data_IF_250163739589
#
_entry.id   IF_250163739589
#
_cell.length_a   1.000
_cell.length_b   1.000
_cell.length_c   1.000
_cell.angle_alpha   90.00
_cell.angle_beta   90.00
_cell.angle_gamma   90.00
#
_symmetry.space_group_name_H-M   'P 1'
#
loop_
_entity.id
_entity.type
_entity.pdbx_description
1 polymer ?
#
# COMPACT_ATOMS: atom_id res chain seq x y z
N UNK A 1 21.90 -16.40 34.88
CA UNK A 1 21.40 -15.92 33.71
C UNK A 1 22.42 -14.92 32.76
N UNK A 2 23.44 -15.52 32.14
CA UNK A 2 24.36 -15.48 30.86
C UNK A 2 23.48 -14.52 30.13
N UNK A 3 23.52 -13.41 29.97
CA UNK A 3 23.06 -12.88 28.85
C UNK A 3 24.62 -12.25 27.98
N UNK A 4 24.95 -13.10 26.59
CA UNK A 4 25.62 -13.02 25.75
C UNK A 4 25.39 -11.58 25.19
N UNK A 5 26.12 -10.61 25.09
CA UNK A 5 25.83 -9.26 24.25
C UNK A 5 27.14 -9.68 22.84
N UNK A 6 26.79 -9.22 21.86
CA UNK A 6 27.11 -9.24 20.54
C UNK A 6 27.28 -7.77 19.98
N UNK A 7 28.14 -7.47 19.47
CA UNK A 7 28.22 -6.00 18.43
C UNK A 7 28.42 -7.05 16.73
N UNK A 8 27.37 -6.46 15.83
CA UNK A 8 27.37 -6.89 14.41
C UNK A 8 27.33 -6.14 13.80
N UNK A 9 28.43 -5.75 13.24
CA UNK A 9 28.38 -4.58 12.21
C UNK A 9 27.74 -4.93 11.15
N UNK A 10 26.79 -3.98 10.58
CA UNK A 10 25.90 -4.08 9.10
C UNK A 10 26.51 -3.51 7.90
N UNK A 11 27.88 -3.70 7.85
CA UNK A 11 28.71 -2.87 6.79
C UNK A 11 27.49 -1.67 5.60
N UNK A 12 27.25 -0.78 6.07
CA UNK A 12 25.88 0.20 6.21
C UNK A 12 26.85 1.86 6.87
N UNK A 13 27.46 2.69 6.03
CA UNK A 13 28.58 3.63 6.63
C UNK A 13 27.07 4.48 6.93
N UNK A 14 26.87 5.48 8.11
CA UNK A 14 26.32 6.14 8.50
C UNK A 14 25.71 7.36 7.55
N UNK A 15 27.15 7.90 6.45
CA UNK A 15 26.37 9.17 5.47
C UNK A 15 26.33 8.42 4.34
N UNK A 16 25.72 6.96 4.31
CA UNK A 16 24.75 6.38 3.16
C UNK A 16 23.60 7.25 3.31
N UNK A 17 24.16 7.66 1.24
CA UNK A 17 23.04 8.89 0.53
C UNK A 17 21.84 8.72 0.50
N UNK A 18 20.90 8.12 1.88
CA UNK A 18 19.62 7.49 1.82
C UNK A 18 19.11 8.36 2.97
N UNK A 19 17.81 8.91 2.22
CA UNK A 19 16.78 9.72 3.14
C UNK A 19 15.28 9.61 3.20
N UNK A 20 15.08 8.91 4.58
CA UNK A 20 13.33 8.73 4.50
C UNK A 20 12.68 9.46 5.52
N UNK A 21 11.42 10.02 5.02
CA UNK A 21 10.93 11.05 5.81
C UNK A 21 10.32 9.59 7.37
N UNK A 22 9.36 11.04 8.09
CA UNK A 22 8.91 9.83 9.10
C UNK A 22 7.81 8.72 8.39
N UNK A 23 7.27 8.91 7.65
CA UNK A 23 6.18 8.67 6.94
C UNK A 23 6.89 6.91 6.21
N UNK A 24 7.27 7.42 5.71
CA UNK A 24 8.68 6.09 5.02
C UNK A 24 9.16 4.75 6.28
N UNK A 25 9.81 5.76 6.69
CA UNK A 25 10.63 5.10 7.81
C UNK A 25 9.62 4.29 8.73
N UNK A 26 8.11 4.59 9.48
CA UNK A 26 7.46 4.21 10.08
C UNK A 26 6.40 3.04 8.99
N UNK A 27 6.11 3.90 7.89
CA UNK A 27 5.49 2.36 6.90
C UNK A 27 6.37 1.18 6.86
N UNK A 28 7.63 1.32 6.72
CA UNK A 28 8.55 -0.08 6.97
C UNK A 28 9.16 -0.99 7.83
N UNK A 29 8.82 -0.23 9.12
CA UNK A 29 8.81 -0.73 10.40
C UNK A 29 7.17 -1.80 10.38
N UNK A 30 6.40 -0.48 10.34
CA UNK A 30 4.54 -1.62 10.40
C UNK A 30 4.92 -2.43 9.50
N UNK A 31 5.62 -2.55 8.25
CA UNK A 31 5.32 -3.79 7.12
C UNK A 31 6.28 -5.12 7.71
N UNK A 32 6.63 -4.77 8.63
CA UNK A 32 7.42 -6.14 9.20
C UNK A 32 6.53 -7.08 9.86
N UNK A 33 5.33 -6.39 10.66
CA UNK A 33 4.52 -6.72 11.43
C UNK A 33 3.26 -6.98 10.30
N UNK A 34 3.32 -6.47 10.12
CA UNK A 34 2.07 -6.91 9.05
C UNK A 34 2.47 -7.92 7.79
N UNK A 35 3.75 -8.20 7.45
CA UNK A 35 3.64 -9.38 6.61
C UNK A 35 3.78 -10.21 7.44
N UNK A 36 3.58 -10.34 8.90
CA UNK A 36 3.49 -11.41 9.70
C UNK A 36 2.38 -12.43 10.26
N UNK A 37 1.65 -11.69 10.13
CA UNK A 37 0.21 -11.67 10.28
C UNK A 37 -1.04 -11.92 9.59
N UNK A 38 -1.79 -12.86 9.31
CA UNK A 38 -2.90 -12.97 8.58
C UNK A 38 -3.58 -11.28 8.20
N UNK A 39 -4.25 -10.96 7.16
CA UNK A 39 -4.78 -9.74 6.85
C UNK A 39 -6.33 -9.79 7.86
N UNK A 40 -6.79 -10.28 7.45
CA UNK A 40 -8.10 -10.93 8.32
C UNK A 40 -7.82 -10.68 10.29
N UNK A 41 -6.88 -10.62 10.03
CA UNK A 41 -6.48 -11.09 11.89
C UNK A 41 -5.61 -9.99 12.25
N UNK A 42 -5.33 -8.79 11.62
CA UNK A 42 -4.54 -7.55 11.53
C UNK A 42 -4.58 -6.85 12.86
N UNK A 43 -5.97 -6.53 12.60
CA UNK A 43 -6.31 -5.88 13.97
C UNK A 43 -6.59 -6.50 15.10
N UNK A 44 -6.68 -7.10 15.14
CA UNK A 44 -6.74 -7.82 16.68
C UNK A 44 -5.39 -8.27 17.17
N UNK A 45 -4.19 -8.67 16.58
CA UNK A 45 -3.20 -9.19 16.84
C UNK A 45 -2.19 -7.94 16.64
N UNK A 46 -1.96 -7.19 15.89
CA UNK A 46 -1.06 -5.77 16.36
C UNK A 46 -1.74 -4.93 17.08
N UNK A 47 -0.86 -4.45 18.32
CA UNK A 47 -1.40 -3.42 19.41
C UNK A 47 0.03 -2.47 19.15
N UNK A 48 -0.02 -1.07 19.83
CA UNK A 48 0.44 -0.09 20.12
C UNK A 48 0.25 0.48 20.88
N UNK A 49 1.23 1.26 21.81
CA UNK A 49 1.10 1.84 22.59
C UNK A 49 2.39 3.23 22.49
N UNK A 50 2.04 4.26 22.89
CA UNK A 50 2.50 5.72 22.85
C UNK A 50 2.66 6.19 24.31
N UNK A 51 3.57 6.08 25.24
CA UNK A 51 3.71 7.06 26.12
C UNK A 51 5.02 7.97 26.45
N UNK A 52 5.37 9.24 26.61
CA UNK A 52 6.52 9.68 27.04
C UNK A 52 7.69 10.00 26.04
N UNK A 53 7.38 9.73 24.72
CA UNK A 53 7.93 9.84 23.73
C UNK A 53 8.48 8.41 23.57
N UNK A 54 8.16 7.05 23.55
CA UNK A 54 7.87 6.10 23.32
C UNK A 54 7.07 5.40 22.29
N UNK A 55 7.35 5.03 21.68
CA UNK A 55 6.22 3.76 20.53
C UNK A 55 6.77 2.89 20.41
N UNK A 56 5.57 1.73 21.39
CA UNK A 56 6.07 0.36 21.28
C UNK A 56 4.69 -0.25 20.94
N UNK A 57 5.65 -1.43 19.88
CA UNK A 57 4.11 -1.61 18.74
C UNK A 57 4.72 -3.14 18.98
N UNK A 58 3.79 -4.47 18.61
CA UNK A 58 3.53 -5.35 19.86
C UNK A 58 3.19 -6.18 18.57
N UNK A 59 3.47 -7.37 18.09
CA UNK A 59 2.61 -8.73 18.02
C UNK A 59 2.59 -10.20 18.55
N UNK A 60 1.93 -10.37 19.46
CA UNK A 60 1.46 -11.51 19.70
C UNK A 60 1.59 -13.05 19.36
N UNK A 61 2.49 -14.29 19.87
CA UNK A 61 2.18 -15.48 18.73
C UNK A 61 2.77 -15.34 17.06
N UNK A 62 4.15 -14.31 17.34
CA UNK A 62 4.83 -14.66 16.52
C UNK A 62 6.20 -14.73 16.55
N UNK A 63 7.45 -15.17 16.03
CA UNK A 63 8.54 -15.09 16.36
C UNK A 63 9.92 -14.60 14.80
N UNK A 64 9.51 -13.73 14.73
CA UNK A 64 11.12 -13.08 13.96
C UNK A 64 12.05 -13.75 13.91
N UNK A 65 12.89 -14.62 12.93
CA UNK A 65 13.96 -14.82 12.97
C UNK A 65 15.27 -13.34 12.69
N UNK A 66 15.94 -13.58 13.30
CA UNK A 66 17.10 -12.23 13.73
C UNK A 66 18.06 -12.51 12.68
N UNK A 67 18.58 -13.61 12.03
CA UNK A 67 19.77 -14.12 10.77
C UNK A 67 19.32 -13.25 9.64
N UNK A 68 18.15 -12.89 9.08
CA UNK A 68 17.21 -11.92 8.02
C UNK A 68 17.38 -10.65 8.54
N UNK A 69 17.66 -10.37 9.56
CA UNK A 69 17.78 -8.97 9.48
C UNK A 69 19.33 -8.79 9.78
N UNK A 70 20.56 -9.80 9.82
CA UNK A 70 21.53 -9.57 9.91
C UNK A 70 22.68 -9.19 8.11
N UNK A 71 22.12 -10.16 7.02
CA UNK A 71 22.19 -9.80 5.86
C UNK A 71 21.73 -8.92 5.02
N UNK A 72 22.69 -8.51 3.85
CA UNK A 72 21.82 -7.47 3.07
C UNK A 72 21.76 -8.83 2.21
N UNK A 73 20.64 -8.57 0.90
CA UNK A 73 20.04 -9.60 -0.22
C UNK A 73 19.70 -10.84 0.51
N UNK A 74 19.70 -11.09 2.03
CA UNK A 74 18.98 -12.42 2.58
C UNK A 74 17.60 -12.25 2.73
N UNK A 75 16.70 -13.15 2.60
CA UNK A 75 15.05 -12.92 2.19
C UNK A 75 14.58 -14.61 2.56
N UNK A 76 13.33 -14.61 2.92
CA UNK A 76 12.73 -16.07 3.28
C UNK A 76 12.19 -16.54 2.28
N UNK A 77 12.04 -15.13 1.02
CA UNK A 77 10.80 -15.18 -0.20
C UNK A 77 11.23 -16.04 -1.27
N UNK A 78 12.55 -16.27 -1.43
CA UNK A 78 13.46 -16.85 -2.63
C UNK A 78 12.81 -18.22 -2.92
N UNK A 79 11.86 -18.67 -2.10
CA UNK A 79 10.99 -20.05 -2.19
C UNK A 79 9.84 -20.25 -1.61
N UNK A 80 8.94 -19.06 -1.57
CA UNK A 80 7.54 -19.68 -0.81
C UNK A 80 6.22 -19.37 -2.28
N UNK A 81 5.08 -20.69 -2.36
CA UNK A 81 3.81 -19.80 -2.79
C UNK A 81 3.28 -18.47 -2.41
N UNK A 82 3.29 -18.56 -1.01
CA UNK A 82 2.90 -17.06 -0.48
C UNK A 82 3.50 -15.75 -0.81
N UNK A 83 2.66 -15.06 -1.54
CA UNK A 83 2.88 -13.55 -2.09
C UNK A 83 2.92 -12.85 -0.78
N UNK A 84 4.51 -11.89 -0.51
CA UNK A 84 4.82 -11.46 0.65
C UNK A 84 5.57 -9.93 -0.09
N UNK A 85 5.12 -9.06 0.96
CA UNK A 85 5.17 -7.29 -0.06
C UNK A 85 6.91 -6.93 0.37
N UNK A 86 8.07 -7.80 0.63
CA UNK A 86 9.02 -6.97 0.67
C UNK A 86 10.05 -7.98 1.11
N UNK A 87 11.18 -7.41 0.56
CA UNK A 87 12.64 -8.51 0.91
C UNK A 87 12.89 -8.15 2.04
N UNK A 88 12.85 -9.07 3.34
CA UNK A 88 13.21 -9.26 4.50
C UNK A 88 14.88 -8.37 4.35
N UNK A 89 14.98 -7.63 5.78
CA UNK A 89 16.16 -7.36 6.43
C UNK A 89 16.27 -5.81 5.67
N UNK A 90 16.42 -5.20 4.63
CA UNK A 90 16.70 -4.41 3.77
C UNK A 90 15.95 -2.93 4.10
N UNK A 91 15.20 -3.36 4.37
CA UNK A 91 13.82 -2.00 4.24
C UNK A 91 13.89 -1.77 6.15
N UNK A 92 14.23 -2.79 7.29
CA UNK A 92 14.64 -2.17 8.52
C UNK A 92 15.67 -1.70 8.52
N UNK A 93 16.90 -1.91 8.12
CA UNK A 93 18.06 -1.56 8.10
C UNK A 93 18.00 0.03 7.71
N UNK A 94 17.49 0.16 6.67
CA UNK A 94 17.29 1.92 5.85
C UNK A 94 16.06 2.57 7.28
N UNK A 95 15.51 2.17 7.06
CA UNK A 95 14.78 2.86 8.16
C UNK A 95 15.71 2.89 9.46
N UNK A 96 16.37 2.09 9.96
CA UNK A 96 17.15 2.48 11.19
C UNK A 96 17.97 3.25 11.06
N UNK A 97 18.79 3.64 9.82
CA UNK A 97 19.70 3.94 9.56
C UNK A 97 19.00 5.60 9.26
N UNK A 98 18.07 5.77 8.99
CA UNK A 98 17.45 7.28 8.67
C UNK A 98 16.84 7.90 10.34
N UNK A 99 16.05 6.28 11.18
CA UNK A 99 15.48 6.90 12.38
C UNK A 99 16.67 7.37 13.41
N UNK A 100 18.03 6.62 13.53
CA UNK A 100 19.36 6.72 13.86
C UNK A 100 19.81 8.11 13.76
N UNK A 101 20.13 8.46 12.23
CA UNK A 101 20.99 9.28 11.73
C UNK A 101 19.71 10.46 11.51
N UNK A 102 18.92 10.94 11.43
CA UNK A 102 18.33 11.99 10.61
C UNK A 102 16.92 12.36 11.83
N UNK A 103 16.28 11.39 12.46
CA UNK A 103 15.39 11.27 13.83
C UNK A 103 15.59 11.23 14.78
N UNK A 104 16.93 11.04 15.71
CA UNK A 104 17.59 10.76 16.80
C UNK A 104 16.35 9.68 17.32
N UNK A 105 16.21 9.05 16.92
CA UNK A 105 15.40 8.14 17.67
C UNK A 105 16.31 6.37 18.07
N UNK A 106 16.13 6.39 19.46
CA UNK A 106 16.95 4.81 19.76
C UNK A 106 15.96 3.71 19.12
N UNK A 107 16.04 2.67 18.44
CA UNK A 107 15.74 1.65 18.30
C UNK A 107 15.75 0.47 18.89
N UNK A 108 15.01 -0.30 19.46
CA UNK A 108 14.96 -1.71 19.95
C UNK A 108 13.92 -2.81 19.82
N UNK A 109 14.47 -3.95 18.98
CA UNK A 109 13.90 -4.71 18.36
C UNK A 109 13.91 -6.00 19.55
N UNK A 110 12.72 -6.63 19.72
CA UNK A 110 13.41 -7.90 20.13
C UNK A 110 12.01 -9.19 19.74
N UNK A 111 12.52 -10.59 19.74
CA UNK A 111 11.54 -11.63 19.36
C UNK A 111 11.72 -12.92 19.80
N UNK A 112 10.79 -13.84 20.66
CA UNK A 112 11.42 -15.06 20.69
C UNK A 112 12.42 -14.45 22.06
N UNK A 113 13.70 -15.57 21.58
CA UNK A 113 14.73 -15.06 22.47
C UNK A 113 15.94 -14.17 22.50
N UNK A 114 15.69 -13.23 21.30
CA UNK A 114 16.67 -12.63 21.28
C UNK A 114 15.99 -10.74 21.26
N UNK A 115 17.30 -10.10 21.53
CA UNK A 115 17.15 -8.68 21.33
C UNK A 115 18.19 -7.93 20.90
N UNK A 116 17.75 -6.81 19.63
CA UNK A 116 18.72 -5.97 18.98
C UNK A 116 18.54 -4.64 19.53
N UNK A 117 19.66 -4.17 19.86
CA UNK A 117 19.75 -2.15 19.83
C UNK A 117 19.96 -2.09 18.70
N UNK A 118 19.90 -1.41 17.74
CA UNK A 118 20.71 -0.24 16.77
C UNK A 118 21.47 0.85 17.78
N UNK A 119 22.97 0.85 16.88
CA UNK A 119 24.00 1.64 17.47
C UNK A 119 24.56 1.77 16.04
N UNK A 120 25.64 3.13 16.21
CA UNK A 120 26.21 3.57 16.20
C UNK A 120 27.74 2.85 16.19
N UNK A 121 28.44 2.41 15.33
CA UNK A 121 30.22 1.83 15.88
C UNK A 121 30.69 2.44 14.87
N UNK A 122 32.03 2.77 15.26
CA UNK A 122 33.25 2.91 14.66
C UNK A 122 34.09 1.98 14.06
N UNK A 123 34.63 1.84 12.54
CA UNK A 123 35.12 1.29 11.81
C UNK A 123 35.93 1.79 11.27
N UNK A 124 37.45 0.91 10.76
CA UNK A 124 38.56 1.42 10.10
C UNK A 124 38.34 0.86 8.92
N UNK A 125 38.19 1.78 7.67
CA UNK A 125 38.26 1.56 6.18
C UNK A 125 39.42 2.32 5.66
N UNK A 126 40.64 1.41 4.92
CA UNK A 126 41.67 2.80 4.60
C UNK A 126 42.55 3.44 5.35
N UNK A 127 42.82 3.13 6.82
CA UNK A 127 43.00 3.78 7.94
C UNK A 127 41.94 4.65 7.87
N UNK A 128 41.12 5.10 7.61
CA UNK A 128 40.15 6.08 8.25
C UNK A 128 39.08 5.80 9.18
N UNK A 129 38.88 6.20 9.71
CA UNK A 129 37.87 5.84 11.03
C UNK A 129 36.49 6.17 10.81
N UNK A 130 35.25 5.53 9.89
CA UNK A 130 34.11 5.35 9.58
C UNK A 130 32.87 5.03 10.62
N UNK A 131 32.04 5.83 10.86
CA UNK A 131 30.95 5.49 11.45
C UNK A 131 30.14 4.72 10.88
N UNK A 132 29.39 3.36 11.58
CA UNK A 132 28.34 2.52 10.50
C UNK A 132 27.29 1.95 11.97
N UNK A 133 26.60 1.77 10.97
CA UNK A 133 25.17 1.16 11.40
C UNK A 133 25.77 -0.42 12.05
N UNK A 134 25.09 -1.01 13.44
CA UNK A 134 25.45 -2.03 14.13
C UNK A 134 24.55 -2.62 15.02
N UNK A 135 24.46 -3.95 14.93
CA UNK A 135 23.30 -4.26 16.18
C UNK A 135 24.17 -4.82 17.37
N UNK A 136 23.65 -4.08 18.67
CA UNK A 136 23.68 -4.82 20.06
C UNK A 136 22.67 -6.08 19.90
N UNK A 137 23.68 -7.29 19.51
CA UNK A 137 22.74 -8.44 19.97
C UNK A 137 22.53 -9.05 21.37
N UNK A 138 21.80 -9.22 21.97
CA UNK A 138 21.80 -9.82 23.22
C UNK A 138 20.57 -11.07 22.75
N UNK A 139 21.08 -12.44 23.52
CA UNK A 139 20.13 -13.70 23.65
C UNK A 139 19.93 -13.68 24.93
N UNK A 140 18.65 -14.45 24.95
CA UNK A 140 17.95 -14.96 26.53
C UNK A 140 18.38 -16.56 26.08
N UNK A 141 18.34 -17.22 27.69
CA UNK A 141 17.65 -18.80 27.58
C UNK A 141 16.16 -19.03 26.82
N UNK A 142 15.65 -18.25 27.43
CA UNK A 142 13.95 -17.80 27.56
C UNK A 142 13.47 -17.98 26.30
N UNK A 143 12.82 -18.31 25.39
CA UNK A 143 12.00 -17.89 24.42
C UNK A 143 10.77 -17.34 24.74
N UNK A 144 10.44 -16.02 24.58
CA UNK A 144 9.10 -15.77 24.49
C UNK A 144 8.29 -15.16 23.09
N UNK A 145 7.06 -16.17 23.26
CA UNK A 145 6.16 -15.94 21.19
C UNK A 145 5.98 -14.90 21.81
N UNK A 146 6.37 -13.13 21.33
CA UNK A 146 6.45 -12.16 21.05
C UNK A 146 7.37 -11.33 20.42
N UNK A 147 6.85 -10.59 19.26
CA UNK A 147 7.54 -9.54 18.53
C UNK A 147 7.19 -8.44 19.23
N UNK A 148 8.41 -7.31 19.53
CA UNK A 148 8.60 -6.02 19.75
C UNK A 148 9.56 -5.53 19.02
N UNK A 149 8.55 -4.02 18.72
CA UNK A 149 9.65 -2.43 18.47
C UNK A 149 9.24 -1.94 19.23
N UNK A 150 10.22 -0.82 19.52
CA UNK A 150 10.23 -0.09 21.24
C UNK A 150 11.48 0.99 20.30
N UNK A 151 10.82 2.77 19.87
CA UNK A 151 10.96 3.56 19.38
C UNK A 151 10.97 4.46 20.77
N UNK A 152 11.87 5.05 21.31
CA UNK A 152 12.35 6.30 21.75
C UNK A 152 12.84 7.37 20.91
N UNK A 153 12.05 8.79 21.44
CA UNK A 153 12.66 9.94 21.01
C UNK A 153 11.25 10.59 19.91
N UNK A 154 10.34 9.37 20.23
CA UNK A 154 9.36 9.57 19.07
C UNK A 154 8.35 11.28 19.27
N UNK A 155 8.38 12.02 18.53
CA UNK A 155 7.79 13.23 19.03
C UNK A 155 6.42 12.80 18.54
N UNK A 156 5.38 13.72 19.11
CA UNK A 156 4.10 13.82 19.12
C UNK A 156 3.16 13.95 17.60
N UNK A 157 4.35 14.48 16.77
CA UNK A 157 3.86 14.67 15.39
C UNK A 157 4.10 13.88 14.46
N UNK A 158 5.39 12.71 14.87
CA UNK A 158 5.55 11.45 14.17
C UNK A 158 4.62 10.55 14.67
N UNK A 159 4.00 10.54 16.41
CA UNK A 159 2.98 9.98 16.19
C UNK A 159 2.29 9.87 15.63
N UNK A 160 1.80 10.86 14.74
CA UNK A 160 0.50 10.92 14.00
C UNK A 160 0.88 10.91 12.97
N UNK A 161 1.74 10.80 12.43
CA UNK A 161 1.87 10.23 10.82
C UNK A 161 2.29 8.68 11.36
N UNK A 162 2.60 8.01 12.29
CA UNK A 162 2.54 6.40 12.43
C UNK A 162 0.80 5.57 12.66
N UNK A 163 0.21 7.08 12.91
CA UNK A 163 -1.19 6.49 12.70
C UNK A 163 -1.92 6.50 11.32
N UNK A 164 -1.68 7.36 10.64
CA UNK A 164 -1.46 7.88 9.20
C UNK A 164 -0.74 6.29 8.65
N UNK A 165 0.25 6.32 8.98
CA UNK A 165 1.35 5.05 7.98
C UNK A 165 0.35 2.99 8.42
N UNK A 166 -0.05 3.37 9.54
CA UNK A 166 -0.60 2.40 9.80
C UNK A 166 -2.29 2.32 8.81
N UNK A 167 -2.73 3.40 8.77
CA UNK A 167 -4.14 3.07 7.44
C UNK A 167 -3.10 2.88 5.91
N UNK A 168 -2.07 3.14 5.53
CA UNK A 168 -1.40 3.08 4.38
C UNK A 168 -1.53 1.29 3.95
N UNK A 169 -1.91 0.35 5.38
CA UNK A 169 -2.15 -0.83 4.87
C UNK A 169 -3.49 -1.41 4.80
N UNK A 170 -3.78 -2.19 3.94
CA UNK A 170 -5.38 -3.00 3.64
C UNK A 170 -5.64 -3.94 5.00
N UNK A 171 -6.74 -3.72 5.27
CA UNK A 171 -7.41 -5.06 6.42
C UNK A 171 -8.55 -4.43 6.56
N UNK A 172 -9.79 -5.19 6.67
CA UNK A 172 -11.15 -4.93 6.91
C UNK A 172 -11.86 -4.03 7.83
N UNK A 173 -10.95 -3.83 9.05
CA UNK A 173 -11.43 -2.78 9.88
C UNK A 173 -10.63 -1.40 8.87
N UNK A 174 -10.00 -1.41 8.08
CA UNK A 174 -9.64 -0.15 7.89
C UNK A 174 -10.59 1.22 7.91
N UNK A 175 -10.07 2.37 8.47
CA UNK A 175 -11.33 3.94 8.40
C UNK A 175 -11.15 4.00 7.27
N UNK A 176 -10.75 3.64 6.31
CA UNK A 176 -10.74 4.43 5.23
C UNK A 176 -11.68 3.40 4.22
N UNK A 177 -12.00 2.32 4.54
CA UNK A 177 -13.04 1.95 3.37
C UNK A 177 -14.58 1.93 4.17
N UNK A 178 -15.44 1.72 3.00
CA UNK A 178 -16.72 2.07 3.14
C UNK A 178 -17.54 0.89 3.17
N UNK A 179 -18.60 0.83 2.54
CA UNK A 179 -19.33 -0.19 2.10
C UNK A 179 -18.91 -1.18 1.08
N UNK A 180 -18.55 -2.67 1.48
CA UNK A 180 -18.07 -3.97 0.48
C UNK A 180 -19.05 -4.02 -0.74
N UNK A 181 -18.40 -3.65 -1.85
CA UNK A 181 -18.59 -3.93 -3.22
C UNK A 181 -18.65 -5.25 -3.65
N UNK A 182 -17.32 -5.45 -3.32
CA UNK A 182 -16.98 -6.93 -4.09
C UNK A 182 -15.44 -7.53 -2.97
N UNK A 183 -14.87 -8.47 -2.88
CA UNK A 183 -14.09 -9.06 -2.06
C UNK A 183 -14.18 -10.32 -2.76
N UNK A 184 -12.81 -11.05 -2.97
CA UNK A 184 -12.17 -12.44 -3.02
C UNK A 184 -11.06 -12.62 -2.77
N UNK A 185 -10.24 -13.58 -3.06
CA UNK A 185 -8.78 -13.72 -2.99
C UNK A 185 -7.52 -12.88 -4.04
N UNK A 186 -8.40 -12.40 -5.06
CA UNK A 186 -7.31 -11.70 -6.02
C UNK A 186 -7.15 -10.37 -5.53
N UNK A 187 -8.73 -9.55 -5.57
CA UNK A 187 -8.84 -8.19 -5.10
C UNK A 187 -10.22 -8.07 -4.08
N UNK A 188 -10.63 -6.66 -3.76
CA UNK A 188 -11.33 -6.22 -3.44
C UNK A 188 -11.60 -4.98 -3.42
N UNK A 189 -13.07 -4.69 -3.63
CA UNK A 189 -13.59 -3.03 -3.79
C UNK A 189 -14.51 -3.04 -2.95
N UNK A 190 -14.19 -1.14 -2.53
CA UNK A 190 -15.33 -1.06 -1.54
C UNK A 190 -15.90 0.53 -1.64
N UNK A 191 -16.99 1.04 -1.27
CA UNK A 191 -16.93 2.35 -1.27
C UNK A 191 -15.95 3.26 -0.66
N UNK A 192 -15.53 4.43 -0.97
CA UNK A 192 -14.53 5.09 -0.18
C UNK A 192 -15.46 5.85 1.60
N UNK A 193 -14.80 5.35 2.62
CA UNK A 193 -15.33 5.97 3.93
C UNK A 193 -15.67 7.77 3.75
N UNK A 194 -16.18 8.46 4.46
CA UNK A 194 -16.22 9.54 4.77
C UNK A 194 -15.14 9.97 5.72
N UNK A 195 -13.91 9.51 6.55
CA UNK A 195 -13.12 9.68 7.30
C UNK A 195 -11.86 10.44 5.90
N UNK A 196 -11.39 11.14 6.54
CA UNK A 196 -10.17 11.90 6.02
C UNK A 196 -9.33 11.47 5.68
N UNK A 197 -8.88 11.88 4.18
CA UNK A 197 -7.01 11.36 3.24
C UNK A 197 -6.27 12.23 3.93
N UNK A 198 -5.49 11.41 4.81
CA UNK A 198 -4.30 12.78 5.20
C UNK A 198 -3.59 12.76 4.63
N UNK A 199 -2.38 13.44 4.62
CA UNK A 199 -1.53 14.51 3.22
C UNK A 199 -0.93 13.42 3.06
N UNK A 200 -0.11 12.85 4.05
CA UNK A 200 1.12 12.01 4.13
C UNK A 200 0.41 10.67 3.39
N UNK A 201 -0.67 10.06 2.96
CA UNK A 201 -0.80 8.82 1.93
C UNK A 201 -0.91 9.33 0.76
N UNK A 202 -0.23 8.22 -0.14
CA UNK A 202 0.55 8.54 -1.06
C UNK A 202 -1.19 8.86 -2.18
N UNK A 203 -1.21 9.90 -3.18
CA UNK A 203 -2.04 9.92 -4.48
C UNK A 203 -1.72 10.15 -5.80
N UNK A 204 -2.62 10.65 -6.57
CA UNK A 204 -2.18 10.89 -7.75
C UNK A 204 -2.46 12.14 -7.52
N UNK A 205 -1.58 13.02 -8.47
CA UNK A 205 -2.11 14.55 -8.15
C UNK A 205 -3.70 14.79 -9.45
N UNK A 206 -3.44 14.18 -10.63
CA UNK A 206 -4.68 14.17 -11.34
C UNK A 206 -5.67 14.11 -10.86
N UNK A 207 -5.91 12.79 -9.70
CA UNK A 207 -6.94 12.58 -9.45
C UNK A 207 -7.31 13.21 -8.08
N UNK A 208 -6.82 13.75 -7.14
CA UNK A 208 -6.76 14.10 -6.16
C UNK A 208 -7.50 12.60 -5.07
N UNK A 209 -7.30 13.31 -3.73
CA UNK A 209 -7.40 12.51 -2.60
C UNK A 209 -9.00 12.39 -2.71
N UNK A 210 -9.55 11.13 -3.74
CA UNK A 210 -11.15 10.88 -3.53
C UNK A 210 -11.16 9.34 -3.83
N UNK A 211 -10.58 8.39 -4.70
CA UNK A 211 -10.77 6.98 -3.90
C UNK A 211 -9.21 6.53 -3.65
N UNK A 212 -9.10 5.53 -3.17
CA UNK A 212 -7.78 4.79 -2.59
C UNK A 212 -7.63 3.93 -3.54
N UNK A 213 -6.10 3.55 -3.90
CA UNK A 213 -5.72 2.12 -4.46
C UNK A 213 -4.91 1.55 -3.63
N UNK A 214 -4.69 0.37 -3.26
CA UNK A 214 -4.01 -0.79 -2.73
C UNK A 214 -3.37 -1.81 -3.65
N UNK A 215 -2.29 -1.85 -3.67
CA UNK A 215 -1.57 -2.87 -4.28
C UNK A 215 -0.76 -3.47 -3.33
N UNK A 216 -0.88 -5.09 -3.76
CA UNK A 216 -0.42 -5.58 -2.28
C UNK A 216 -0.16 -5.31 -0.96
N UNK A 217 -1.50 -4.93 -1.04
CA UNK A 217 -1.87 -4.74 0.39
C UNK A 217 -1.56 -3.22 0.83
N UNK A 218 -1.11 -2.43 0.16
CA UNK A 218 -0.33 -0.85 0.91
C UNK A 218 -1.27 0.35 -0.33
N UNK A 219 -1.72 1.15 0.21
CA UNK A 219 -1.38 2.31 -0.34
C UNK A 219 -0.78 2.89 -1.30
N UNK A 220 -0.77 2.98 -2.79
CA UNK A 220 0.33 3.29 -3.54
C UNK A 220 -0.74 4.58 -4.60
N UNK A 221 -1.43 5.16 -4.04
CA UNK A 221 -2.16 5.96 -5.17
C UNK A 221 -3.88 5.95 -4.65
N UNK A 222 -4.26 6.68 -5.69
CA UNK A 222 -6.15 7.11 -5.43
C UNK A 222 -6.48 7.06 -6.83
N UNK A 223 -7.73 6.99 -6.96
CA UNK A 223 -8.40 7.15 -8.23
C UNK A 223 -9.95 8.24 -7.89
N UNK A 224 -10.21 8.28 -9.68
CA UNK A 224 -11.60 9.20 -9.85
C UNK A 224 -12.46 9.42 -8.47
N UNK A 225 -12.67 7.85 -8.34
CA UNK A 225 -14.20 6.99 -8.51
C UNK A 225 -15.42 7.31 -6.91
N UNK A 226 -14.63 7.57 -5.96
CA UNK A 226 -14.73 7.43 -4.81
C UNK A 226 -14.95 6.00 -4.42
N UNK A 227 -14.06 5.40 -4.90
CA UNK A 227 -13.82 3.94 -4.93
C UNK A 227 -12.29 3.55 -3.78
N UNK A 228 -12.59 2.77 -3.61
CA UNK A 228 -11.37 1.73 -2.44
C UNK A 228 -10.96 0.23 -3.11
N UNK A 229 -9.84 0.46 -3.89
CA UNK A 229 -9.73 -1.17 -5.07
C UNK A 229 -8.49 -1.16 -4.06
N UNK A 230 -7.94 -2.65 -4.03
CA UNK A 230 -7.72 -3.62 -3.71
C UNK A 230 -6.89 -4.59 -4.37
N UNK A 231 -5.70 -4.39 -5.01
CA UNK A 231 -5.18 -5.49 -6.03
C UNK A 231 -4.40 -6.50 -5.05
N UNK A 232 -4.45 -7.67 -4.88
CA UNK A 232 -3.72 -8.87 -3.54
C UNK A 232 -2.35 -9.05 -4.71
N UNK A 233 -2.54 -9.22 -5.54
CA UNK A 233 -1.35 -9.66 -6.68
C UNK A 233 -0.58 -9.04 -7.20
N UNK A 234 -0.13 -7.37 -6.83
CA UNK A 234 0.68 -6.97 -7.81
C UNK A 234 1.84 -7.06 -7.30
N UNK A 235 2.72 -7.77 -8.14
CA UNK A 235 4.34 -7.87 -8.08
C UNK A 235 4.87 -6.27 -8.55
N UNK A 236 5.83 -5.96 -7.78
CA UNK A 236 6.61 -5.02 -8.43
C UNK A 236 8.15 -5.28 -8.06
N UNK A 237 9.08 -4.81 -8.43
CA UNK A 237 10.27 -5.08 -8.66
C UNK A 237 10.92 -3.85 -7.94
N UNK A 238 10.25 -2.83 -8.04
CA UNK A 238 10.73 -1.76 -7.51
C UNK A 238 10.55 -1.39 -5.67
N UNK A 239 11.86 -1.18 -5.15
CA UNK A 239 12.10 -1.27 -3.51
C UNK A 239 11.49 -0.22 -2.82
N UNK A 240 11.71 1.56 -3.70
CA UNK A 240 10.90 2.80 -3.43
C UNK A 240 9.78 2.49 -3.17
N UNK A 241 8.74 1.73 -3.37
CA UNK A 241 7.15 1.67 -3.20
C UNK A 241 6.33 2.93 -3.76
N UNK A 242 7.24 3.66 -5.03
CA UNK A 242 6.26 5.60 -4.98
C UNK A 242 5.15 5.23 -5.41
N UNK A 243 4.75 6.25 -5.34
CA UNK A 243 3.11 6.31 -5.87
C UNK A 243 3.01 6.03 -7.39
N UNK A 244 1.61 5.42 -7.66
CA UNK A 244 1.45 4.59 -8.87
C UNK A 244 1.05 5.58 -9.47
N UNK A 245 2.00 5.96 -11.14
CA UNK A 245 1.72 6.56 -12.41
C UNK A 245 -0.06 6.55 -12.66
N UNK A 246 -0.80 7.52 -13.15
CA UNK A 246 -1.84 7.25 -13.34
C UNK A 246 -2.54 6.09 -14.59
N UNK A 247 -1.56 5.71 -15.61
CA UNK A 247 -1.36 4.70 -16.33
C UNK A 247 -1.63 3.70 -15.67
N UNK A 248 -1.31 3.18 -13.98
CA UNK A 248 -0.70 2.21 -13.37
C UNK A 248 -2.01 2.38 -12.84
N UNK A 249 -2.72 2.87 -12.25
CA UNK A 249 -3.86 3.05 -11.62
C UNK A 249 -5.26 2.57 -12.60
N UNK A 250 -5.26 2.77 -13.74
CA UNK A 250 -5.89 2.79 -14.57
C UNK A 250 -5.81 1.06 -14.80
N UNK A 251 -4.50 0.63 -14.93
CA UNK A 251 -4.24 -1.32 -15.11
C UNK A 251 -4.50 -1.89 -14.05
N UNK A 252 -4.59 -1.20 -12.65
CA UNK A 252 -5.21 -2.05 -11.97
C UNK A 252 -6.75 -1.97 -11.63
N UNK A 253 -7.34 -0.85 -12.92
CA UNK A 253 -8.85 -1.33 -12.61
C UNK A 253 -9.14 -2.44 -13.37
N UNK A 254 -8.49 -2.19 -14.48
CA UNK A 254 -8.46 -3.06 -15.83
C UNK A 254 -8.18 -4.13 -15.58
N UNK A 255 -7.48 -4.97 -14.70
CA UNK A 255 -7.51 -6.05 -14.26
C UNK A 255 -8.20 -6.78 -12.99
N UNK A 256 -8.77 -5.60 -12.04
CA UNK A 256 -10.11 -5.75 -11.25
C UNK A 256 -11.31 -6.08 -12.28
N UNK A 257 -11.47 -5.67 -13.36
CA UNK A 257 -12.64 -5.17 -14.23
C UNK A 257 -12.98 -6.88 -14.51
N UNK A 258 -11.66 -7.58 -14.74
CA UNK A 258 -11.63 -8.72 -15.20
C UNK A 258 -12.13 -9.58 -14.25
N UNK A 259 -11.79 -9.41 -13.09
CA UNK A 259 -12.55 -10.52 -11.89
C UNK A 259 -13.93 -10.56 -11.60
N UNK A 260 -14.87 -9.14 -11.78
CA UNK A 260 -15.86 -8.57 -10.94
C UNK A 260 -17.01 -9.73 -11.69
N UNK A 261 -18.02 -9.48 -10.62
CA UNK A 261 -19.27 -9.84 -11.12
C UNK A 261 -20.26 -8.83 -11.58
N UNK A 262 -21.37 -9.30 -12.51
CA UNK A 262 -22.17 -8.25 -12.87
C UNK A 262 -22.70 -7.22 -11.56
N UNK A 263 -22.86 -7.71 -10.80
CA UNK A 263 -23.46 -7.23 -9.43
C UNK A 263 -22.68 -5.91 -9.07
N UNK A 264 -21.27 -6.03 -9.21
CA UNK A 264 -19.97 -5.50 -8.55
C UNK A 264 -19.83 -4.65 -9.46
N UNK A 265 -20.15 -4.79 -10.70
CA UNK A 265 -19.81 -4.12 -12.22
C UNK A 265 -20.78 -3.08 -12.28
N UNK A 266 -21.92 -3.63 -11.86
CA UNK A 266 -22.82 -2.23 -12.25
C UNK A 266 -22.97 -1.51 -11.29
N UNK A 267 -22.33 -1.52 -9.95
CA UNK A 267 -22.10 -0.52 -8.42
C UNK A 267 -20.92 -0.07 -9.31
N UNK A 268 -20.12 -0.44 -9.90
CA UNK A 268 -18.42 0.33 -10.06
C UNK A 268 -19.06 1.28 -11.09
N UNK A 269 -19.69 0.82 -12.36
CA UNK A 269 -20.01 1.59 -13.34
C UNK A 269 -20.53 3.05 -13.37
N UNK A 270 -21.61 2.47 -12.32
CA UNK A 270 -22.26 3.83 -11.26
C UNK A 270 -21.72 5.40 -10.92
N UNK A 271 -20.47 4.50 -10.12
CA UNK A 271 -19.14 5.56 -10.02
C UNK A 271 -18.58 6.35 -10.90
N UNK A 272 -18.30 5.60 -11.90
CA UNK A 272 -17.61 5.80 -12.90
C UNK A 272 -17.74 6.64 -13.94
N UNK A 273 -19.56 7.61 -13.91
CA UNK A 273 -20.18 8.02 -14.68
C UNK A 273 -19.99 9.31 -15.64
N UNK A 274 -18.50 9.69 -14.54
CA UNK A 274 -17.72 11.08 -15.52
C UNK A 274 -16.92 10.29 -16.76
N UNK A 275 -16.64 9.36 -16.90
CA UNK A 275 -15.95 8.66 -18.01
C UNK A 275 -16.55 8.16 -18.73
N UNK A 276 -18.09 7.76 -18.77
CA UNK A 276 -18.96 7.31 -19.12
C UNK A 276 -18.68 7.91 -21.13
N UNK A 277 -18.55 8.99 -20.90
CA UNK A 277 -18.12 9.70 -22.74
C UNK A 277 -16.91 9.83 -22.74
N UNK A 278 -16.21 9.57 -22.13
CA UNK A 278 -14.57 9.77 -22.68
C UNK A 278 -14.30 8.13 -23.89
N UNK A 279 -14.48 8.70 -24.68
CA UNK A 279 -13.52 7.27 -25.58
C UNK A 279 -12.53 8.11 -26.26
N UNK A 280 -11.22 8.14 -25.79
CA UNK A 280 -9.65 8.15 -27.04
C UNK A 280 -9.99 7.39 -28.01
N UNK A 281 -9.68 7.59 -28.69
CA UNK A 281 -9.59 7.00 -30.54
C UNK A 281 -8.16 6.50 -30.49
N UNK A 282 -7.27 7.32 -29.82
CA UNK A 282 -6.11 7.06 -29.79
C UNK A 282 -5.20 6.01 -29.65
N UNK A 283 -4.91 5.20 -30.67
CA UNK A 283 -4.17 3.44 -30.02
C UNK A 283 -3.58 3.89 -28.97
N UNK A 284 -2.43 4.40 -28.34
CA UNK A 284 -1.33 5.01 -27.09
C UNK A 284 -2.14 5.95 -26.09
N UNK A 285 -3.10 6.20 -25.93
CA UNK A 285 -4.07 6.52 -24.62
C UNK A 285 -3.82 5.38 -23.09
N UNK A 286 -2.86 5.37 -22.53
CA UNK A 286 -2.95 4.43 -21.81
C UNK A 286 -3.32 4.98 -20.16
N UNK A 287 -3.66 6.11 -20.27
CA UNK A 287 -4.64 6.67 -19.18
C UNK A 287 -6.35 6.26 -19.58
N UNK A 288 -6.37 6.05 -20.96
CA UNK A 288 -8.11 5.67 -21.05
C UNK A 288 -8.90 4.85 -20.24
N UNK A 289 -9.89 5.29 -19.53
CA UNK A 289 -10.70 4.51 -18.94
C UNK A 289 -11.81 3.20 -19.57
N UNK A 290 -11.29 3.18 -20.86
CA UNK A 290 -12.41 2.99 -21.69
C UNK A 290 -12.22 1.43 -21.65
N UNK A 291 -11.33 0.66 -21.71
CA UNK A 291 -11.09 -1.01 -21.54
C UNK A 291 -12.04 -1.41 -20.59
N UNK A 292 -12.09 -0.10 -19.55
CA UNK A 292 -12.50 -0.79 -17.74
C UNK A 292 -13.60 -0.87 -17.88
N UNK A 293 -14.21 0.74 -18.24
CA UNK A 293 -15.68 0.46 -18.95
C UNK A 293 -16.19 -0.58 -19.73
N UNK A 294 -15.75 -0.74 -20.69
CA UNK A 294 -16.28 -2.03 -21.49
C UNK A 294 -16.41 -3.17 -20.83
N UNK A 295 -14.76 -3.90 -20.39
CA UNK A 295 -15.28 -4.82 -19.67
C UNK A 295 -16.38 -4.40 -18.57
N UNK A 296 -16.43 -3.79 -17.58
CA UNK A 296 -17.40 -3.99 -16.59
C UNK A 296 -19.03 -3.59 -17.85
N UNK A 297 -19.06 -3.46 -18.25
CA UNK A 297 -20.60 -3.55 -19.17
C UNK A 297 -20.74 -4.56 -19.75
N UNK A 298 -19.48 -5.53 -20.40
CA UNK A 298 -19.89 -6.82 -20.87
C UNK A 298 -20.18 -7.50 -19.50
N UNK A 299 -19.62 -7.53 -18.50
CA UNK A 299 -19.97 -8.66 -16.92
C UNK A 299 -21.99 -8.13 -16.60
N UNK A 300 -22.06 -7.13 -16.92
CA UNK A 300 -23.47 -6.46 -16.80
C UNK A 300 -24.12 -7.23 -17.76
N UNK A 301 -24.11 -7.05 -19.24
CA UNK A 301 -24.37 -7.87 -20.51
C UNK A 301 -24.41 -9.13 -20.33
N UNK A 302 -23.86 -9.39 -19.79
CA UNK A 302 -23.71 -11.14 -19.83
C UNK A 302 -24.70 -11.99 -18.46
N UNK A 303 -25.52 -11.09 -17.97
CA UNK A 303 -26.27 -11.41 -16.30
C UNK A 303 -27.37 -10.75 -17.24
N UNK A 304 -28.30 -11.25 -17.00
CA UNK A 304 -29.93 -11.12 -17.68
C UNK A 304 -30.08 -9.98 -16.54
N UNK A 305 -30.47 -10.21 -15.74
CA UNK A 305 -30.61 -9.59 -14.16
C UNK A 305 -30.45 -8.29 -14.37
N UNK A 306 -28.98 -8.30 -14.42
CA UNK A 306 -28.30 -6.91 -14.13
C UNK A 306 -28.23 -6.35 -15.44
N UNK A 307 -28.37 -6.73 -16.78
CA UNK A 307 -28.45 -5.97 -18.12
C UNK A 307 -30.25 -5.59 -17.82
N UNK A 308 -31.13 -5.92 -17.34
CA UNK A 308 -32.59 -5.50 -17.36
C UNK A 308 -32.61 -4.19 -16.41
N UNK A 309 -32.24 -4.33 -15.45
CA UNK A 309 -31.91 -3.22 -14.23
C UNK A 309 -30.99 -1.98 -14.96
N UNK A 310 -30.40 -2.55 -15.42
CA UNK A 310 -28.81 -1.11 -16.19
C UNK A 310 -30.38 -0.66 -17.16
N UNK A 311 -30.96 -0.86 -18.09
CA UNK A 311 -31.82 -0.74 -19.02
C UNK A 311 -33.25 -0.16 -18.49
N UNK A 312 -33.44 -0.82 -17.57
CA UNK A 312 -34.87 0.24 -16.56
C UNK A 312 -34.17 1.27 -15.90
N UNK A 313 -33.00 1.74 -15.53
CA UNK A 313 -32.13 2.66 -14.54
C UNK A 313 -31.95 3.71 -15.74
N UNK A 314 -31.72 3.20 -16.38
CA UNK A 314 -30.70 4.15 -17.87
C UNK A 314 -31.24 4.24 -19.21
N UNK A 315 -32.55 4.39 -19.27
CA UNK A 315 -33.42 3.71 -20.97
C UNK A 315 -32.93 4.58 -22.19
N UNK A 316 -32.52 5.71 -21.52
CA UNK A 316 -31.60 7.00 -22.99
C UNK A 316 -30.42 6.78 -22.94
N UNK A 317 -29.79 6.14 -22.25
CA UNK A 317 -28.05 5.44 -22.12
C UNK A 317 -27.95 4.95 -23.92
N UNK A 318 -27.06 5.39 -24.61
CA UNK A 318 -27.56 4.95 -25.58
C UNK A 318 -25.44 4.39 -25.84
N UNK A 319 -25.51 3.71 -26.04
CA UNK A 319 -23.95 3.11 -26.47
C UNK A 319 -23.59 3.42 -27.53
N UNK A 320 -22.40 3.53 -27.51
CA UNK A 320 -21.54 4.27 -28.56
C UNK A 320 -20.71 3.08 -29.14
N UNK A 321 -20.98 2.57 -30.43
CA UNK A 321 -20.52 2.43 -31.92
C UNK A 321 -18.76 2.95 -31.46
N UNK A 322 -17.95 1.81 -31.53
CA UNK A 322 -16.71 2.18 -31.23
C UNK A 322 -15.68 2.99 -32.80
N UNK A 323 -16.65 2.35 -33.35
CA UNK A 323 -16.51 3.01 -34.74
C UNK A 323 -17.64 3.64 -35.42
N UNK A 324 -17.07 5.14 -35.33
CA UNK A 324 -18.28 6.56 -35.59
C UNK A 324 -17.57 7.08 -37.08
N UNK A 325 -18.36 7.05 -38.31
CA UNK A 325 -18.08 7.70 -39.46
C UNK A 325 -18.16 9.42 -39.28
N UNK A 326 -17.16 10.30 -39.95
CA UNK A 326 -16.84 11.65 -39.47
C UNK A 326 -18.38 12.35 -38.95
N UNK A 327 -19.66 12.50 -39.71
CA UNK A 327 -20.43 12.99 -39.66
C UNK A 327 -21.16 12.43 -38.20
N UNK A 328 -20.61 11.10 -37.96
CA UNK A 328 -21.37 10.76 -36.50
C UNK A 328 -20.51 11.23 -35.43
N UNK A 329 -19.49 11.36 -36.05
CA UNK A 329 -18.30 12.40 -34.59
C UNK A 329 -19.35 13.52 -35.15
N UNK A 330 -19.06 14.37 -35.83
CA UNK A 330 -19.82 15.75 -35.28
C UNK A 330 -20.86 16.06 -35.07
N UNK A 331 -22.14 14.79 -35.09
CA UNK A 331 -22.89 15.14 -34.22
C UNK A 331 -23.06 14.88 -32.60
N UNK A 332 -22.15 13.79 -32.42
CA UNK A 332 -21.92 13.93 -30.92
C UNK A 332 -21.05 14.72 -30.72
N UNK A 333 -20.15 15.56 -31.22
CA UNK A 333 -19.55 16.48 -30.80
C UNK A 333 -20.78 17.60 -30.24
N UNK A 334 -21.45 18.22 -31.22
CA UNK A 334 -22.86 18.85 -31.30
C UNK A 334 -23.67 18.57 -29.79
N UNK A 335 -23.71 16.87 -29.83
CA UNK A 335 -24.65 16.40 -28.47
C UNK A 335 -23.69 17.09 -27.20
N UNK A 336 -23.02 16.37 -27.25
CA UNK A 336 -21.49 16.87 -25.94
C UNK A 336 -21.75 18.50 -25.92
N UNK A 337 -21.94 19.20 -26.60
CA UNK A 337 -22.04 20.50 -26.78
C UNK A 337 -23.27 21.41 -25.86
N UNK A 338 -24.20 20.40 -26.15
CA UNK A 338 -25.83 20.38 -26.36
C UNK A 338 -25.85 20.36 -24.71
N UNK A 339 -25.19 18.87 -24.02
CA UNK A 339 -25.54 18.59 -22.78
C UNK A 339 -24.31 18.98 -22.08
N UNK A 340 -23.80 19.51 -21.95
CA UNK A 340 -23.06 20.96 -21.22
C UNK A 340 -23.31 21.61 -20.94
N UNK A 341 -24.26 22.90 -21.89
CA UNK A 341 -24.87 24.06 -21.62
C UNK A 341 -26.09 23.49 -21.22
N UNK A 342 -26.50 22.41 -21.10
CA UNK A 342 -27.90 21.89 -20.03
C UNK A 342 -27.52 20.94 -19.07
N UNK A 343 -26.30 20.94 -18.76
CA UNK A 343 -25.96 20.47 -16.95
C UNK A 343 -25.47 21.76 -16.44
#
# INVERSE_FOLDING_TARGET
>A
MERTSKIIPLNIVFTYPVHWDSFQILRDYIQNFYDSVPVDQWAKRFQYEFSDGTLTMRVEDSSFSYEWLLHIGASTKTNSEEKHAGYFGEGFKIASLCALRDKHWEIKMSSGNWSINVICTDQTIDGQNVKMLAYNLTESETSIPKSELILQGVSIADFNIFKTALRSFYHPENELLGEKIWENCDGAVYTRSKKQYDNELPYNYSYGRKGIVFCGYQIRGSNPFDLVVCLHDFEQNDRERDSLLDMEVVTVFKRMSALLPAQASFKIVEKMRRVWISNSTDRFDFESWTSVLRRLLYNILFSSEYCKKFKDKYPNLLYLYPTLSKIQMNWRQEARCWYKKSS
#
